data_IF_460513529782
#
_entry.id   IF_460513529782
#
_cell.length_a   1.000
_cell.length_b   1.000
_cell.length_c   1.000
_cell.angle_alpha   90.00
_cell.angle_beta   90.00
_cell.angle_gamma   90.00
#
_symmetry.space_group_name_H-M   'P 1'
#
loop_
_entity.id
_entity.type
_entity.pdbx_description
1 polymer ?
#
# COMPACT_ATOMS: atom_id res chain seq x y z
N UNK A 1 -9.55 -62.41 43.42
CA UNK A 1 -10.57 -61.62 43.97
C UNK A 1 -10.03 -59.72 43.87
N UNK A 2 -10.75 -59.45 42.51
CA UNK A 2 -9.77 -58.29 42.08
C UNK A 2 -11.44 -57.50 42.42
N UNK A 3 -10.81 -56.58 43.61
CA UNK A 3 -11.78 -55.24 43.88
C UNK A 3 -11.76 -54.08 42.60
N UNK A 4 -13.25 -53.90 42.43
CA UNK A 4 -13.54 -52.33 41.25
C UNK A 4 -13.24 -51.33 42.67
N UNK A 5 -12.74 -50.20 41.91
CA UNK A 5 -13.40 -49.02 42.52
C UNK A 5 -13.53 -48.29 41.77
N UNK A 6 -15.01 -47.55 41.28
CA UNK A 6 -15.12 -46.35 40.65
C UNK A 6 -14.99 -45.00 41.35
N UNK A 7 -14.07 -44.42 40.81
CA UNK A 7 -14.49 -42.49 41.47
C UNK A 7 -15.07 -42.17 39.92
N UNK A 8 -16.40 -41.34 40.71
CA UNK A 8 -16.97 -40.73 40.03
C UNK A 8 -16.07 -39.37 39.99
N UNK A 9 -15.82 -38.84 39.14
CA UNK A 9 -14.86 -37.46 39.23
C UNK A 9 -16.43 -36.61 38.56
N UNK A 10 -16.96 -35.34 39.33
CA UNK A 10 -17.73 -34.39 39.12
C UNK A 10 -17.42 -33.68 38.23
N UNK A 11 -17.77 -33.37 37.33
CA UNK A 11 -17.76 -32.34 36.12
C UNK A 11 -18.85 -30.72 36.58
N UNK A 12 -18.20 -29.81 37.41
CA UNK A 12 -17.98 -28.84 38.03
C UNK A 12 -18.12 -27.19 35.94
N UNK A 13 -19.23 -27.97 35.86
CA UNK A 13 -19.52 -26.76 34.04
C UNK A 13 -19.42 -25.36 35.26
N UNK A 14 -18.16 -24.21 34.91
CA UNK A 14 -18.19 -23.14 35.25
C UNK A 14 -18.43 -22.83 34.13
N UNK A 15 -19.79 -22.12 33.96
CA UNK A 15 -20.51 -21.31 33.25
C UNK A 15 -19.82 -19.92 33.52
N UNK A 16 -18.58 -19.26 32.45
CA UNK A 16 -18.04 -17.98 32.41
C UNK A 16 -19.55 -17.23 31.85
N UNK A 17 -20.27 -16.30 32.47
CA UNK A 17 -20.36 -14.93 31.89
C UNK A 17 -19.79 -14.18 31.34
N UNK A 18 -19.29 -14.42 30.25
CA UNK A 18 -18.57 -13.22 29.26
C UNK A 18 -19.90 -11.99 29.26
N UNK A 19 -19.84 -10.86 30.17
CA UNK A 19 -20.67 -9.82 30.35
C UNK A 19 -20.02 -9.21 28.80
N UNK A 20 -20.63 -9.18 27.72
CA UNK A 20 -20.40 -8.18 26.74
C UNK A 20 -20.79 -6.81 27.46
N UNK A 21 -20.16 -6.31 27.52
CA UNK A 21 -19.50 -4.62 27.62
C UNK A 21 -19.22 -3.97 26.34
N UNK A 22 -20.16 -3.92 26.02
CA UNK A 22 -20.92 -3.28 24.44
C UNK A 22 -19.75 -1.52 25.05
N UNK A 23 -18.48 -1.83 24.04
CA UNK A 23 -17.90 -0.24 24.28
C UNK A 23 -18.72 -0.01 22.65
N UNK A 24 -19.28 0.60 23.06
CA UNK A 24 -20.17 1.80 22.22
C UNK A 24 -18.65 2.52 21.63
N UNK A 25 -18.55 2.52 20.49
CA UNK A 25 -17.70 3.14 19.72
C UNK A 25 -18.17 4.62 19.40
N UNK A 26 -17.87 5.35 20.00
CA UNK A 26 -18.13 6.87 19.92
C UNK A 26 -17.01 7.45 18.13
N UNK A 27 -18.26 6.79 17.29
CA UNK A 27 -17.52 6.94 16.13
C UNK A 27 -18.11 8.59 15.90
N UNK A 28 -17.48 9.33 15.57
CA UNK A 28 -17.19 10.70 15.23
C UNK A 28 -17.66 10.37 14.09
N UNK A 29 -18.96 10.64 13.89
CA UNK A 29 -19.20 10.85 12.46
C UNK A 29 -18.95 12.49 11.67
N UNK A 30 -18.03 12.18 10.57
CA UNK A 30 -17.53 13.37 9.94
C UNK A 30 -18.81 13.89 8.86
N UNK A 31 -19.96 14.64 9.20
CA UNK A 31 -20.60 15.24 8.50
C UNK A 31 -19.96 15.95 7.26
N UNK A 32 -19.34 15.86 5.92
CA UNK A 32 -19.14 16.69 5.00
C UNK A 32 -19.96 17.76 4.82
N UNK A 33 -20.04 18.57 5.53
CA UNK A 33 -20.68 20.08 5.36
C UNK A 33 -20.59 20.64 3.91
N UNK A 34 -21.29 20.17 2.94
CA UNK A 34 -21.55 21.27 1.50
C UNK A 34 -22.07 22.15 1.79
N UNK A 35 -21.34 23.67 2.22
CA UNK A 35 -22.64 25.14 1.94
C UNK A 35 -22.40 25.09 0.53
N UNK A 36 -23.30 25.43 0.20
CA UNK A 36 -23.58 25.93 -1.08
C UNK A 36 -23.12 26.93 -1.41
N UNK A 37 -22.04 27.43 -2.11
CA UNK A 37 -21.55 28.94 -2.54
C UNK A 37 -21.41 28.76 -3.86
N UNK A 38 -21.79 29.47 -5.08
CA UNK A 38 -22.04 29.97 -6.08
C UNK A 38 -20.16 30.65 -6.21
N UNK A 39 -19.41 30.09 -6.95
CA UNK A 39 -18.38 30.94 -8.07
C UNK A 39 -17.33 29.69 -8.55
N UNK A 40 -18.14 29.50 -9.86
CA UNK A 40 -16.57 28.57 -10.90
C UNK A 40 -15.57 28.05 -10.11
N UNK A 41 -15.88 26.66 -9.51
CA UNK A 41 -15.63 25.64 -9.45
C UNK A 41 -16.08 24.18 -10.21
N UNK A 42 -15.59 23.82 -10.97
CA UNK A 42 -15.92 22.70 -11.72
C UNK A 42 -16.76 21.92 -10.60
N UNK A 43 -17.85 22.18 -10.66
CA UNK A 43 -19.27 21.45 -9.71
C UNK A 43 -18.99 20.16 -10.28
N UNK A 44 -18.99 19.14 -8.85
CA UNK A 44 -18.49 17.60 -9.09
C UNK A 44 -19.80 17.02 -10.02
N UNK A 45 -19.39 16.05 -11.31
CA UNK A 45 -20.39 16.48 -11.57
C UNK A 45 -20.62 14.69 -11.30
N UNK A 46 -21.73 14.41 -10.47
CA UNK A 46 -22.50 13.05 -10.21
C UNK A 46 -23.29 12.15 -11.50
N UNK A 47 -23.06 11.31 -11.65
CA UNK A 47 -21.77 10.40 -11.36
C UNK A 47 -21.19 10.32 -12.05
N UNK A 48 -20.24 10.04 -11.63
CA UNK A 48 -18.72 9.90 -12.20
C UNK A 48 -18.41 9.24 -13.39
N UNK A 49 -18.20 9.46 -14.30
CA UNK A 49 -17.56 8.63 -15.60
C UNK A 49 -16.06 7.85 -15.37
N UNK A 50 -15.60 7.13 -15.47
CA UNK A 50 -15.00 5.89 -15.69
C UNK A 50 -14.22 5.63 -16.82
N UNK A 51 -13.08 5.75 -16.95
CA UNK A 51 -11.55 4.81 -17.88
C UNK A 51 -12.39 3.18 -17.27
N UNK A 52 -12.61 2.17 -17.77
CA UNK A 52 -12.92 1.14 -17.46
C UNK A 52 -11.50 0.61 -17.62
N UNK A 53 -11.00 -0.83 -16.54
CA UNK A 53 -9.35 -0.97 -16.44
C UNK A 53 -9.73 -2.11 -15.62
N UNK A 54 -8.79 -3.39 -16.00
CA UNK A 54 -8.52 -4.46 -15.42
C UNK A 54 -7.48 -4.64 -14.72
N UNK A 55 -7.14 -4.51 -13.39
CA UNK A 55 -5.52 -4.56 -12.79
C UNK A 55 -5.78 -4.59 -11.39
N UNK A 56 -4.64 -5.10 -11.14
CA UNK A 56 -4.56 -5.24 -9.15
C UNK A 56 -3.68 -4.03 -8.90
N UNK A 57 -4.08 -3.36 -7.57
CA UNK A 57 -3.25 -2.57 -6.64
C UNK A 57 -3.71 -2.94 -5.37
N UNK A 58 -2.63 -2.28 -4.33
CA UNK A 58 -2.33 -1.90 -3.25
C UNK A 58 -3.38 -0.67 -2.64
N UNK A 59 -4.34 -1.29 -1.75
CA UNK A 59 -4.57 0.09 -0.74
C UNK A 59 -3.53 0.09 0.22
N UNK A 60 -3.39 1.26 0.98
CA UNK A 60 -2.05 1.83 1.71
C UNK A 60 -2.66 2.53 2.29
N UNK A 61 -2.92 2.31 3.54
CA UNK A 61 -3.46 4.07 4.46
C UNK A 61 -4.26 3.37 5.95
N UNK A 62 -4.27 4.01 6.96
CA UNK A 62 -4.58 3.63 8.37
C UNK A 62 -6.16 3.79 8.14
N UNK A 63 -6.82 4.70 7.85
CA UNK A 63 -8.16 4.67 7.37
C UNK A 63 -9.00 5.14 5.90
N UNK A 64 -9.00 4.32 5.24
CA UNK A 64 -9.32 4.90 3.98
C UNK A 64 -10.66 4.76 4.17
N UNK A 65 -11.63 5.70 3.50
CA UNK A 65 -13.45 5.42 3.49
C UNK A 65 -13.60 4.64 2.04
N UNK A 66 -14.38 3.99 1.89
CA UNK A 66 -15.11 3.40 1.12
C UNK A 66 -16.42 4.32 0.79
N UNK A 67 -16.37 4.36 -0.67
CA UNK A 67 -17.73 5.65 -1.03
C UNK A 67 -18.34 4.63 -1.94
N UNK A 68 -19.41 4.95 -1.87
CA UNK A 68 -20.55 4.59 -3.20
C UNK A 68 -20.85 5.50 -4.44
N UNK A 69 -21.22 5.60 -5.31
CA UNK A 69 -21.52 6.26 -6.70
C UNK A 69 -21.97 7.45 -6.46
N UNK A 70 -22.66 8.19 -5.34
CA UNK A 70 -22.62 9.66 -4.50
C UNK A 70 -21.72 10.00 -3.77
N UNK A 71 -20.67 9.23 -3.88
CA UNK A 71 -19.13 9.75 -3.07
C UNK A 71 -19.75 9.80 -1.61
N UNK A 72 -20.49 9.40 -1.55
CA UNK A 72 -20.84 8.97 0.53
C UNK A 72 -20.23 7.85 0.86
N UNK A 73 -19.55 8.51 1.95
CA UNK A 73 -18.89 7.25 2.82
C UNK A 73 -19.51 6.02 3.83
N UNK A 74 -19.80 4.80 2.94
CA UNK A 74 -20.46 3.70 3.41
C UNK A 74 -19.64 2.60 4.36
N UNK A 75 -18.43 2.83 4.23
CA UNK A 75 -17.30 2.53 5.13
C UNK A 75 -16.19 2.94 5.48
N UNK A 76 -15.07 1.96 6.57
CA UNK A 76 -13.97 2.40 6.55
C UNK A 76 -12.86 0.91 6.47
N UNK A 77 -11.85 1.25 5.69
CA UNK A 77 -11.04 0.40 5.72
C UNK A 77 -9.44 0.57 6.33
N UNK A 78 -8.83 -0.06 7.31
CA UNK A 78 -7.54 0.20 7.92
C UNK A 78 -6.70 -0.99 6.69
N UNK A 79 -6.07 -0.29 5.66
CA UNK A 79 -5.41 -1.42 5.09
C UNK A 79 -3.89 -1.13 4.77
N UNK A 80 -3.29 -1.66 5.34
CA UNK A 80 -1.68 -1.62 4.97
C UNK A 80 -1.16 -2.57 4.18
N UNK A 81 -1.31 -2.33 2.76
CA UNK A 81 -1.29 -3.33 1.68
C UNK A 81 -2.15 -4.28 1.78
N UNK A 82 -3.12 -4.36 1.37
CA UNK A 82 -4.56 -5.07 1.10
C UNK A 82 -4.70 -5.23 -0.66
N UNK A 83 -4.05 -6.00 -1.11
CA UNK A 83 -4.36 -6.00 -2.79
C UNK A 83 -6.21 -6.47 -3.01
N UNK A 84 -6.35 -5.28 -3.83
CA UNK A 84 -7.42 -5.33 -4.45
C UNK A 84 -7.88 -5.23 -6.08
N UNK A 85 -8.56 -6.05 -6.40
CA UNK A 85 -9.12 -5.32 -8.15
C UNK A 85 -9.78 -4.03 -8.51
N UNK A 86 -8.74 -3.56 -9.41
CA UNK A 86 -9.56 -2.31 -9.79
C UNK A 86 -10.26 -1.94 -11.19
N UNK A 87 -11.53 -1.87 -11.57
CA UNK A 87 -12.19 -1.60 -12.10
C UNK A 87 -12.29 -0.44 -13.20
N UNK A 88 -12.11 0.99 -12.61
CA UNK A 88 -12.00 2.00 -13.22
C UNK A 88 -11.11 3.09 -12.58
N UNK A 89 -11.24 3.96 -13.03
CA UNK A 89 -10.34 5.26 -12.75
C UNK A 89 -11.06 6.09 -13.71
N UNK A 90 -11.60 7.45 -12.65
CA UNK A 90 -12.40 8.92 -12.99
C UNK A 90 -11.34 9.28 -13.98
N UNK A 91 -11.95 9.50 -15.00
CA UNK A 91 -11.51 10.35 -15.85
C UNK A 91 -10.81 11.65 -15.87
N UNK A 92 -11.50 12.63 -14.59
CA UNK A 92 -10.68 13.55 -14.13
C UNK A 92 -9.99 13.60 -12.41
N UNK A 93 -9.10 14.60 -12.03
CA UNK A 93 -8.41 14.04 -10.84
C UNK A 93 -9.50 15.47 -10.32
N UNK A 94 -9.39 15.04 -8.80
CA UNK A 94 -10.48 15.77 -7.74
C UNK A 94 -9.42 16.23 -6.55
N UNK A 95 -9.43 17.76 -5.82
CA UNK A 95 -8.77 18.14 -5.10
C UNK A 95 -8.54 17.56 -3.99
N UNK A 96 -7.93 17.32 -3.00
CA UNK A 96 -7.67 16.65 -1.98
C UNK A 96 -8.86 17.76 -0.69
N UNK A 97 -8.69 19.17 -1.15
CA UNK A 97 -9.73 19.70 -0.22
C UNK A 97 -10.71 21.16 -0.93
N UNK A 98 -11.69 21.30 -0.55
CA UNK A 98 -12.22 22.20 -2.03
C UNK A 98 -11.27 23.79 -2.11
N UNK A 99 -10.05 23.96 -1.03
CA UNK A 99 -9.16 24.99 -1.62
C UNK A 99 -8.06 24.34 -1.80
N UNK A 100 -7.79 23.36 -2.13
CA UNK A 100 -6.31 23.01 -3.12
C UNK A 100 -6.30 23.03 -4.18
N UNK A 101 -5.47 24.21 -4.63
CA UNK A 101 -4.99 24.20 -5.61
C UNK A 101 -3.74 23.45 -6.35
N UNK A 102 -2.66 22.81 -5.05
CA UNK A 102 -1.99 21.96 -5.62
C UNK A 102 -1.58 21.04 -6.41
N UNK A 103 -1.61 21.33 -7.42
CA UNK A 103 -1.06 19.94 -8.24
C UNK A 103 -1.15 18.01 -7.60
N UNK A 104 -0.33 18.00 -6.74
CA UNK A 104 0.05 17.39 -5.86
C UNK A 104 -1.12 17.19 -4.86
N UNK A 105 -2.06 17.51 -4.86
CA UNK A 105 -3.15 17.63 -3.75
C UNK A 105 -4.19 16.96 -4.80
N UNK A 106 -3.88 16.54 -6.03
CA UNK A 106 -5.07 16.15 -6.86
C UNK A 106 -5.14 14.43 -7.05
N UNK A 107 -6.42 13.89 -6.83
CA UNK A 107 -6.28 11.89 -7.60
C UNK A 107 -7.47 12.17 -8.23
N UNK A 108 -7.15 10.83 -8.94
CA UNK A 108 -8.82 10.17 -9.60
C UNK A 108 -9.44 9.45 -8.18
N UNK A 109 -10.30 8.97 -8.62
CA UNK A 109 -11.21 8.41 -8.00
C UNK A 109 -11.08 6.51 -8.17
N UNK A 110 -11.34 5.46 -7.85
CA UNK A 110 -10.62 4.36 -7.99
C UNK A 110 -11.85 3.77 -8.00
N UNK A 111 -12.82 2.63 -8.44
CA UNK A 111 -13.45 1.51 -8.69
C UNK A 111 -12.08 0.41 -8.07
N UNK A 112 -12.81 0.35 -6.65
CA UNK A 112 -12.59 -1.27 -6.28
C UNK A 112 -12.74 -2.56 -5.91
N UNK A 113 -12.55 -3.47 -6.16
CA UNK A 113 -13.49 -4.92 -6.15
C UNK A 113 -12.77 -5.04 -4.73
N UNK A 114 -13.67 -5.35 -3.08
CA UNK A 114 -12.94 -6.20 -2.49
C UNK A 114 -14.46 -7.30 -2.15
N UNK A 115 -13.64 -8.44 -2.35
CA UNK A 115 -14.49 -9.92 -2.19
C UNK A 115 -15.74 -9.40 -3.12
N UNK A 116 -16.70 -9.44 -2.83
CA UNK A 116 -17.78 -9.51 -3.49
C UNK A 116 -18.49 -7.63 -3.61
N UNK A 117 -18.03 -6.84 -3.15
CA UNK A 117 -18.39 -5.64 -3.32
C UNK A 117 -17.23 -4.91 -4.12
N UNK A 118 -18.74 -3.67 -5.02
CA UNK A 118 -17.85 -3.07 -5.21
C UNK A 118 -17.87 -1.38 -4.58
N UNK A 119 -16.22 -0.60 -4.41
CA UNK A 119 -16.32 0.51 -3.28
C UNK A 119 -15.67 1.19 -4.33
N UNK A 120 -15.55 2.72 -4.06
CA UNK A 120 -14.63 3.70 -4.92
C UNK A 120 -14.09 4.64 -3.21
N UNK A 121 -12.73 4.71 -4.15
CA UNK A 121 -11.76 5.15 -2.79
C UNK A 121 -10.66 6.15 -3.49
N UNK A 122 -10.62 7.31 -2.79
CA UNK A 122 -9.56 7.94 -3.35
C UNK A 122 -8.01 7.20 -3.84
N UNK A 123 -7.61 7.77 -5.12
CA UNK A 123 -6.79 6.95 -5.54
C UNK A 123 -5.22 7.91 -4.78
N UNK A 124 -5.13 8.51 -3.94
CA UNK A 124 -3.70 8.54 -2.99
C UNK A 124 -3.64 7.18 -2.46
N UNK A 125 -4.88 6.92 -1.77
CA UNK A 125 -4.99 5.73 -0.94
C UNK A 125 -4.05 4.21 -2.05
N UNK A 126 -4.16 4.24 -3.11
CA UNK A 126 -4.05 3.16 -4.39
C UNK A 126 -2.74 3.21 -5.12
N UNK A 127 -1.75 1.89 -5.18
CA UNK A 127 -0.95 1.60 -5.43
C UNK A 127 -1.24 0.33 -6.47
N UNK A 128 -0.76 0.60 -7.98
CA UNK A 128 -0.28 -0.05 -8.77
C UNK A 128 0.28 -0.20 -9.84
N UNK A 129 1.04 -0.85 -10.42
CA UNK A 129 1.79 -1.28 -11.16
C UNK A 129 1.14 -0.56 -12.66
N UNK A 130 2.41 0.10 -13.54
CA UNK A 130 2.38 1.05 -14.71
C UNK A 130 2.54 -0.27 -15.73
N UNK A 131 1.93 0.44 -16.91
CA UNK A 131 2.35 -0.14 -18.13
C UNK A 131 4.19 -0.01 -18.55
N UNK A 132 4.32 1.38 -17.90
CA UNK A 132 5.76 2.24 -18.62
C UNK A 132 6.70 1.60 -18.21
N UNK A 133 6.62 0.84 -16.77
CA UNK A 133 7.81 0.20 -16.21
C UNK A 133 8.08 -1.32 -16.22
N UNK A 134 9.42 -1.57 -16.89
CA UNK A 134 9.07 -3.21 -17.01
C UNK A 134 9.70 -3.87 -15.90
N UNK A 135 9.04 -4.97 -15.50
CA UNK A 135 9.66 -5.45 -13.97
C UNK A 135 10.88 -5.49 -14.08
N UNK A 136 12.12 -5.33 -12.87
CA UNK A 136 13.11 -6.17 -12.69
C UNK A 136 13.24 -7.79 -12.12
N UNK A 137 13.66 -8.49 -13.35
CA UNK A 137 13.80 -10.08 -13.07
C UNK A 137 14.69 -10.94 -12.83
N UNK A 138 14.73 -11.53 -12.08
CA UNK A 138 16.08 -12.35 -12.50
C UNK A 138 15.69 -14.04 -11.77
N UNK A 139 16.48 -14.84 -12.07
CA UNK A 139 15.96 -16.46 -11.93
C UNK A 139 17.45 -16.36 -11.01
N UNK A 140 17.26 -16.97 -9.64
CA UNK A 140 18.10 -17.73 -9.29
C UNK A 140 17.36 -19.40 -8.69
N UNK A 141 18.84 -19.91 -9.26
CA UNK A 141 18.23 -21.86 -9.18
C UNK A 141 17.02 -22.16 -10.03
N UNK A 142 15.44 -22.47 -9.59
CA UNK A 142 14.16 -22.42 -10.02
C UNK A 142 13.55 -21.27 -9.51
N UNK A 143 13.68 -20.55 -9.19
CA UNK A 143 13.07 -19.20 -8.36
C UNK A 143 13.12 -18.01 -9.02
N UNK A 144 11.98 -17.25 -9.55
CA UNK A 144 11.86 -15.90 -9.98
C UNK A 144 11.61 -15.03 -9.54
N UNK A 145 12.08 -14.13 -9.04
CA UNK A 145 11.82 -12.69 -8.32
C UNK A 145 11.69 -11.53 -9.09
N UNK A 146 10.54 -10.79 -9.00
CA UNK A 146 10.46 -10.03 -9.64
C UNK A 146 10.29 -8.99 -8.86
N UNK A 147 10.38 -7.57 -9.36
CA UNK A 147 10.22 -6.22 -8.90
C UNK A 147 9.57 -5.37 -9.80
N UNK A 148 9.00 -4.81 -9.16
CA UNK A 148 7.72 -3.85 -10.04
C UNK A 148 7.42 -2.77 -8.73
N UNK A 149 8.10 -1.32 -9.62
CA UNK A 149 7.41 -0.14 -8.80
C UNK A 149 5.80 0.11 -9.04
N UNK A 150 5.24 0.59 -7.92
CA UNK A 150 3.83 0.98 -7.94
C UNK A 150 3.63 2.64 -7.96
N UNK A 151 2.91 2.72 -8.63
CA UNK A 151 2.55 4.19 -8.74
C UNK A 151 0.73 4.57 -8.53
N UNK A 152 0.65 5.74 -7.86
CA UNK A 152 -0.40 6.07 -6.97
C UNK A 152 -1.10 6.99 -8.50
N UNK A 153 -2.23 6.88 -7.88
CA UNK A 153 -3.45 7.56 -9.09
C UNK A 153 -3.76 8.91 -8.56
N UNK A 154 -2.45 9.55 -8.07
CA UNK A 154 -2.55 10.61 -7.96
C UNK A 154 -2.59 11.69 -9.21
N UNK A 155 -2.85 13.08 -9.55
CA UNK A 155 -2.16 13.81 -10.62
C UNK A 155 -0.73 14.05 -10.71
N UNK A 156 -0.12 13.23 -11.42
CA UNK A 156 1.51 13.67 -11.38
C UNK A 156 1.28 14.92 -12.73
N UNK A 157 2.00 15.88 -11.99
CA UNK A 157 2.06 17.21 -12.76
C UNK A 157 3.69 16.92 -14.29
N UNK A 158 3.27 16.92 -15.33
CA UNK A 158 4.65 16.74 -16.25
C UNK A 158 5.64 17.99 -15.76
N UNK A 159 5.33 19.03 -14.73
CA UNK A 159 5.99 20.31 -14.70
C UNK A 159 7.06 20.72 -12.77
N UNK A 160 7.70 19.28 -13.22
CA UNK A 160 9.21 19.97 -12.22
C UNK A 160 8.74 19.61 -10.50
N UNK A 161 7.37 19.36 -9.85
CA UNK A 161 7.33 19.91 -8.95
C UNK A 161 7.17 18.49 -8.08
N UNK A 162 8.35 18.55 -6.74
CA UNK A 162 8.53 17.37 -6.28
C UNK A 162 7.15 17.13 -5.25
N UNK A 163 6.30 16.29 -6.17
CA UNK A 163 5.08 15.74 -4.77
C UNK A 163 5.71 14.75 -4.62
N UNK A 164 5.86 14.88 -3.04
CA UNK A 164 6.35 13.41 -1.99
C UNK A 164 5.57 12.28 -2.19
N UNK A 165 5.89 11.82 -3.05
CA UNK A 165 5.20 10.48 -3.69
C UNK A 165 5.85 9.03 -3.09
N UNK A 166 5.12 8.33 -2.31
CA UNK A 166 5.66 7.28 -1.82
C UNK A 166 5.81 6.38 -3.17
N UNK A 167 6.73 5.65 -3.50
CA UNK A 167 6.63 4.56 -4.27
C UNK A 167 6.85 3.23 -4.25
N UNK A 168 6.33 2.05 -3.46
CA UNK A 168 6.31 1.11 -2.86
C UNK A 168 6.73 0.06 -3.85
N UNK A 169 7.62 -1.29 -3.55
CA UNK A 169 7.79 -2.07 -4.54
C UNK A 169 7.06 -3.34 -3.99
N UNK A 170 6.40 -4.07 -5.33
CA UNK A 170 5.61 -5.40 -5.51
C UNK A 170 6.92 -5.43 -5.91
N UNK A 171 6.84 -7.12 -5.05
CA UNK A 171 7.77 -8.10 -5.03
C UNK A 171 7.27 -9.42 -5.31
N UNK A 172 7.76 -10.30 -5.88
CA UNK A 172 7.14 -11.47 -6.38
C UNK A 172 8.16 -12.72 -6.42
N UNK A 173 8.17 -13.62 -5.36
CA UNK A 173 8.64 -15.08 -5.76
C UNK A 173 7.73 -16.03 -6.19
N UNK A 174 8.31 -16.65 -7.14
CA UNK A 174 7.73 -17.87 -7.73
C UNK A 174 7.61 -19.04 -6.98
N UNK A 175 9.10 -19.34 -6.00
CA UNK A 175 9.37 -20.57 -5.00
C UNK A 175 8.09 -20.54 -4.46
N UNK A 176 7.48 -19.81 -3.51
CA UNK A 176 7.38 -20.02 -2.50
C UNK A 176 5.26 -18.92 -2.74
N UNK A 177 5.36 -18.46 -4.23
CA UNK A 177 4.04 -17.99 -4.80
C UNK A 177 3.78 -16.55 -3.99
N UNK A 178 4.66 -15.82 -3.31
CA UNK A 178 4.59 -15.00 -2.35
C UNK A 178 4.17 -13.55 -3.74
N UNK A 179 3.09 -12.64 -3.43
CA UNK A 179 3.21 -11.26 -4.60
C UNK A 179 2.80 -11.00 -3.48
N UNK A 180 3.74 -9.15 -3.24
CA UNK A 180 3.07 -8.54 -2.00
C UNK A 180 3.83 -7.38 -2.20
N UNK A 181 3.91 -6.48 -1.06
CA UNK A 181 4.85 -5.39 -0.66
C UNK A 181 6.18 -5.73 0.29
N UNK A 182 7.29 -4.77 0.06
CA UNK A 182 8.15 -5.60 0.52
C UNK A 182 8.19 -4.17 1.88
N UNK A 183 7.83 -5.21 3.04
CA UNK A 183 8.02 -3.66 4.84
C UNK A 183 9.18 -3.45 4.78
N UNK A 184 9.50 -2.24 4.91
CA UNK A 184 10.70 -2.19 5.52
C UNK A 184 11.16 -2.55 7.13
N UNK A 185 12.21 -2.32 7.48
CA UNK A 185 12.60 -2.58 8.65
C UNK A 185 13.73 -1.64 9.05
N UNK A 186 13.56 -0.34 10.02
CA UNK A 186 13.75 0.72 10.13
C UNK A 186 15.36 -0.38 11.18
N UNK A 187 16.24 0.79 10.86
CA UNK A 187 17.68 0.32 11.83
C UNK A 187 18.04 1.96 12.03
N UNK A 188 19.65 1.57 12.49
CA UNK A 188 20.40 2.89 12.98
C UNK A 188 21.09 3.46 11.42
N UNK A 189 20.76 2.97 10.48
CA UNK A 189 21.05 3.28 8.67
C UNK A 189 20.39 4.51 7.89
N UNK A 190 18.57 3.72 8.19
CA UNK A 190 17.66 3.72 7.19
C UNK A 190 16.42 4.30 8.04
N UNK A 191 15.69 5.16 8.30
CA UNK A 191 14.51 5.12 8.98
C UNK A 191 13.73 5.94 8.15
N UNK A 192 12.26 5.20 7.44
CA UNK A 192 11.34 6.09 7.51
C UNK A 192 10.23 5.67 8.13
N UNK A 193 8.80 7.00 7.95
CA UNK A 193 7.73 6.49 8.97
C UNK A 193 6.47 6.11 7.71
N UNK A 194 6.94 6.04 6.38
CA UNK A 194 6.65 5.08 5.57
C UNK A 194 6.86 3.18 5.53
N UNK A 195 5.83 2.42 5.70
CA UNK A 195 6.09 1.29 6.18
C UNK A 195 6.50 -0.16 5.12
N UNK A 196 6.96 0.59 3.78
CA UNK A 196 6.86 0.04 2.49
C UNK A 196 8.53 0.24 2.14
N UNK A 197 9.08 -0.45 1.78
CA UNK A 197 10.59 0.00 1.02
C UNK A 197 9.85 0.64 -0.30
N UNK A 198 11.08 1.33 -0.61
CA UNK A 198 10.86 2.30 -2.20
C UNK A 198 11.79 2.06 -3.01
N UNK A 199 12.17 2.27 -4.15
CA UNK A 199 13.06 2.97 -5.03
C UNK A 199 12.37 4.61 -5.51
N UNK A 200 13.40 5.20 -5.53
CA UNK A 200 13.11 6.59 -5.46
C UNK A 200 13.00 6.89 -6.95
N UNK A 201 11.87 7.17 -7.40
CA UNK A 201 11.56 7.68 -9.11
C UNK A 201 11.24 9.20 -9.17
N UNK A 202 11.84 10.24 -8.65
CA UNK A 202 11.33 11.62 -8.08
C UNK A 202 12.77 12.19 -9.39
N UNK A 203 12.17 13.67 -9.42
CA UNK A 203 13.40 14.71 -10.11
C UNK A 203 14.82 14.92 -9.13
N UNK A 204 14.31 14.55 -7.96
CA UNK A 204 15.54 14.76 -7.26
C UNK A 204 16.74 13.51 -7.12
N UNK A 205 15.99 12.37 -7.22
CA UNK A 205 16.59 10.91 -7.36
C UNK A 205 15.87 10.13 -7.96
N UNK A 206 16.23 8.93 -8.52
CA UNK A 206 15.92 7.37 -9.41
C UNK A 206 16.86 6.32 -8.65
N UNK A 207 16.54 5.39 -8.16
CA UNK A 207 17.16 4.66 -7.91
C UNK A 207 16.88 3.04 -8.72
N UNK A 208 17.82 2.59 -9.15
CA UNK A 208 18.13 1.36 -10.01
C UNK A 208 18.63 0.18 -9.21
N UNK A 209 17.68 -0.82 -9.04
CA UNK A 209 18.32 -2.39 -9.23
C UNK A 209 19.69 -2.66 -10.08
N UNK A 210 20.64 -2.54 -9.72
CA UNK A 210 22.01 -2.38 -10.83
C UNK A 210 22.06 -4.60 -10.71
N UNK A 211 21.79 -4.89 -9.41
CA UNK A 211 22.32 -5.99 -9.31
C UNK A 211 22.00 -7.13 -8.13
N UNK A 212 21.82 -8.28 -8.16
CA UNK A 212 20.84 -8.94 -7.29
C UNK A 212 21.60 -9.77 -7.22
N UNK A 213 21.86 -10.60 -5.99
CA UNK A 213 22.70 -12.12 -5.28
C UNK A 213 22.25 -12.41 -4.34
N UNK A 214 22.34 -13.72 -3.86
CA UNK A 214 22.21 -14.38 -2.22
C UNK A 214 22.70 -14.20 -1.60
N UNK A 215 23.03 -14.58 -0.31
CA UNK A 215 23.89 -14.84 0.83
C UNK A 215 22.99 -15.67 1.67
N UNK A 216 22.80 -16.26 1.82
CA UNK A 216 22.36 -17.44 2.60
C UNK A 216 20.73 -17.58 2.31
N UNK A 217 20.00 -16.89 3.68
CA UNK A 217 18.38 -17.09 3.19
C UNK A 217 17.98 -15.46 2.70
N UNK A 218 18.98 -15.02 2.42
CA UNK A 218 18.35 -13.46 1.90
C UNK A 218 18.60 -13.38 0.18
N UNK A 219 18.00 -12.31 -0.33
CA UNK A 219 18.58 -12.01 -1.66
C UNK A 219 18.92 -10.06 -1.03
N UNK A 220 20.10 -10.56 -1.47
CA UNK A 220 20.79 -8.86 -1.23
C UNK A 220 20.56 -8.35 -2.97
N UNK A 221 19.51 -6.82 -2.71
CA UNK A 221 19.83 -6.07 -3.60
C UNK A 221 20.84 -4.60 -4.02
N UNK A 222 21.65 -4.71 -4.56
CA UNK A 222 22.38 -3.72 -4.83
C UNK A 222 21.74 -2.79 -5.97
N UNK A 223 21.59 -1.05 -4.80
CA UNK A 223 20.95 -0.17 -6.11
C UNK A 223 21.56 0.67 -6.07
N UNK A 224 21.82 1.27 -7.48
CA UNK A 224 22.30 3.18 -7.32
C UNK A 224 21.09 4.12 -7.15
N UNK A 225 21.59 4.74 -6.42
CA UNK A 225 21.08 6.15 -6.99
C UNK A 225 21.45 7.21 -7.66
N UNK A 226 20.64 7.61 -8.36
CA UNK A 226 21.46 8.83 -9.48
C UNK A 226 20.66 9.64 -9.41
N UNK A 227 20.84 11.17 -9.37
CA UNK A 227 20.52 12.80 -8.99
C UNK A 227 20.81 13.72 -9.49
N UNK A 228 20.26 14.57 -9.94
CA UNK A 228 21.20 15.88 -9.80
C UNK A 228 21.41 16.53 -8.47
N UNK A 229 21.23 15.57 -7.05
CA UNK A 229 21.68 16.08 -5.76
C UNK A 229 21.88 14.77 -5.01
N UNK A 230 21.78 14.01 -5.50
CA UNK A 230 22.35 12.39 -4.81
C UNK A 230 23.26 11.60 -5.43
N UNK A 231 23.96 10.74 -5.38
CA UNK A 231 24.59 10.10 -5.84
C UNK A 231 24.84 9.07 -4.95
N UNK A 232 24.34 8.15 -4.84
CA UNK A 232 24.84 6.69 -4.06
C UNK A 232 24.70 5.35 -4.29
N UNK A 233 25.53 4.59 -3.52
CA UNK A 233 25.14 3.00 -4.03
C UNK A 233 24.78 2.97 -2.77
N UNK A 234 23.44 1.89 -2.25
CA UNK A 234 22.50 1.15 -1.76
C UNK A 234 22.82 -0.10 -1.95
N UNK A 235 22.76 -0.97 -0.43
CA UNK A 235 22.26 -2.55 0.07
C UNK A 235 21.45 -2.46 0.42
N UNK A 236 20.52 -3.75 0.09
CA UNK A 236 19.13 -4.16 0.58
C UNK A 236 19.12 -5.54 0.80
N UNK A 237 19.07 -6.23 2.15
CA UNK A 237 18.66 -7.56 2.24
C UNK A 237 17.30 -7.75 2.08
N UNK A 238 16.79 -8.50 1.69
CA UNK A 238 15.51 -9.43 1.77
C UNK A 238 15.51 -10.22 2.28
N UNK A 239 14.33 -10.53 3.21
CA UNK A 239 14.58 -11.97 3.99
C UNK A 239 12.74 -12.23 4.52
N UNK A 240 12.96 -13.65 3.77
CA UNK A 240 11.55 -14.01 4.25
C UNK A 240 11.08 -13.90 5.99
N UNK A 241 10.14 -13.32 6.33
CA UNK A 241 8.96 -13.15 7.57
C UNK A 241 7.90 -13.82 8.03
N UNK A 242 8.03 -14.45 8.58
CA UNK A 242 7.41 -15.43 8.98
C UNK A 242 5.45 -14.69 9.23
N UNK A 243 5.78 -13.65 9.16
CA UNK A 243 4.39 -12.82 10.03
C UNK A 243 3.98 -11.75 8.85
N UNK A 244 5.41 -11.03 8.37
CA UNK A 244 4.98 -10.28 6.82
C UNK A 244 5.09 -10.58 5.55
N UNK A 245 5.26 -12.06 5.19
CA UNK A 245 5.91 -12.39 3.94
C UNK A 245 7.47 -11.89 4.10
N UNK A 246 7.72 -10.90 3.36
CA UNK A 246 9.23 -10.23 3.10
C UNK A 246 9.41 -8.84 3.63
N UNK A 247 10.45 -9.15 4.15
CA UNK A 247 11.03 -7.65 4.76
C UNK A 247 12.26 -7.32 3.97
N UNK A 248 12.49 -6.22 3.80
CA UNK A 248 13.48 -5.18 3.32
C UNK A 248 14.10 -4.32 4.70
N UNK A 249 15.91 -4.82 4.56
CA UNK A 249 16.39 -3.52 5.38
C UNK A 249 17.44 -3.27 4.48
N UNK A 250 17.46 -1.92 4.64
CA UNK A 250 19.23 -1.01 4.48
C UNK A 250 19.82 -1.21 4.97
N UNK A 251 21.37 -2.31 4.44
CA UNK A 251 22.73 -2.59 5.09
C UNK A 251 23.60 -1.80 5.06
N UNK A 252 23.70 -1.03 3.97
CA UNK A 252 24.52 0.08 4.04
C UNK A 252 24.24 1.28 3.00
N UNK A 253 24.42 2.83 2.79
CA UNK A 253 24.25 3.91 1.88
C UNK A 253 25.75 4.27 2.03
N UNK A 254 26.39 4.10 0.41
CA UNK A 254 27.61 5.10 0.50
C UNK A 254 27.53 6.53 -0.64
N UNK A 255 27.45 7.53 0.13
CA UNK A 255 26.99 8.46 -0.48
C UNK A 255 28.48 8.99 -1.59
N UNK A 256 28.67 9.51 -2.56
CA UNK A 256 29.64 9.64 -3.69
C UNK A 256 29.62 11.17 -4.06
N UNK A 257 28.33 11.50 -3.75
CA UNK A 257 28.13 13.21 -3.97
C UNK A 257 26.92 14.02 -3.09
#
# INVERSE_FOLDING_TARGET
MTKTLYHFAAITICTLCVSLTSCQNNSKSYSLSLQDSSETNSALSLPLSYRNIETEGFIIGDQVALLNDSLQATDTISAEGKLVKISGISEQFYPLTLTDTSICNKYSYVRIQIQDEQSIISGKYIYSATSDEAPKEIQIEKDKYSFVRLENYNALSDTSATCDLHTPLLFSNSGDNYKGLLKLVNNDIYQSEYPYFELMANAIAHDVITEINTKGDQLILHIRRTGKQSLANIVVAIKKDALNGYNAEVKSIENLR
#
